data_IF_348251081591
#
_entry.id   IF_348251081591
#
_cell.length_a   1.000
_cell.length_b   1.000
_cell.length_c   1.000
_cell.angle_alpha   90.00
_cell.angle_beta   90.00
_cell.angle_gamma   90.00
#
_symmetry.space_group_name_H-M   'P 1'
#
loop_
_entity.id
_entity.type
_entity.pdbx_description
1 polymer ?
#
# COMPACT_ATOMS: atom_id res chain seq x y z
N UNK A 1 -44.40 24.13 -15.77
CA UNK A 1 -43.75 25.20 -14.86
C UNK A 1 -42.64 23.74 -13.77
N UNK A 2 -43.17 22.71 -14.03
CA UNK A 2 -42.69 21.48 -12.89
C UNK A 2 -40.80 20.83 -13.40
N UNK A 3 -40.56 21.02 -14.52
CA UNK A 3 -39.34 20.73 -14.91
C UNK A 3 -38.36 21.07 -14.98
N UNK A 4 -38.23 22.39 -15.14
CA UNK A 4 -37.40 23.32 -14.70
C UNK A 4 -36.40 23.46 -13.87
N UNK A 5 -36.83 23.20 -12.45
CA UNK A 5 -35.89 23.31 -11.39
C UNK A 5 -35.11 21.54 -11.35
N UNK A 6 -35.93 20.95 -11.95
CA UNK A 6 -34.81 19.44 -11.86
C UNK A 6 -34.16 19.51 -12.98
N UNK A 7 -33.84 20.16 -13.98
CA UNK A 7 -32.97 20.48 -14.94
C UNK A 7 -31.76 20.87 -14.23
N UNK A 8 -32.13 21.97 -13.51
CA UNK A 8 -30.94 23.03 -13.17
C UNK A 8 -30.39 21.71 -12.29
N UNK A 9 -31.01 21.20 -11.46
CA UNK A 9 -30.73 20.00 -9.95
C UNK A 9 -29.61 19.09 -11.12
N UNK A 10 -30.20 18.48 -11.86
CA UNK A 10 -29.39 17.78 -12.95
C UNK A 10 -28.20 18.34 -13.28
N UNK A 11 -27.95 19.86 -13.99
CA UNK A 11 -27.16 20.09 -14.55
C UNK A 11 -25.64 20.60 -13.34
N UNK A 12 -25.75 20.59 -11.97
CA UNK A 12 -25.39 21.10 -11.00
C UNK A 12 -24.42 19.65 -10.34
N UNK A 13 -25.37 18.59 -10.36
CA UNK A 13 -24.94 17.71 -10.10
C UNK A 13 -23.52 16.78 -10.89
N UNK A 14 -24.23 16.96 -12.20
CA UNK A 14 -23.00 16.48 -13.25
C UNK A 14 -22.06 17.34 -13.52
N UNK A 15 -22.08 19.12 -13.30
CA UNK A 15 -20.56 19.53 -13.08
C UNK A 15 -20.10 19.04 -12.26
N UNK A 16 -20.62 19.29 -10.68
CA UNK A 16 -19.32 18.49 -9.58
C UNK A 16 -19.19 17.36 -10.16
N UNK A 17 -19.97 16.28 -10.35
CA UNK A 17 -19.11 14.66 -10.54
C UNK A 17 -17.97 14.70 -11.64
N UNK A 18 -18.14 15.68 -12.99
CA UNK A 18 -16.88 16.27 -13.90
C UNK A 18 -15.95 16.59 -13.42
N UNK A 19 -16.14 17.60 -12.40
CA UNK A 19 -15.17 18.22 -12.06
C UNK A 19 -14.20 17.27 -10.65
N UNK A 20 -15.06 16.03 -10.03
CA UNK A 20 -14.23 15.32 -9.28
C UNK A 20 -13.46 14.73 -9.95
N UNK A 21 -13.74 13.87 -10.67
CA UNK A 21 -13.16 13.42 -11.57
C UNK A 21 -12.18 13.44 -12.47
N UNK A 22 -11.97 14.61 -12.77
CA UNK A 22 -10.90 15.93 -13.26
C UNK A 22 -9.81 15.75 -12.36
N UNK A 23 -9.94 16.11 -11.31
CA UNK A 23 -8.87 16.84 -10.72
C UNK A 23 -8.24 14.96 -10.15
N UNK A 24 -6.58 15.04 -10.21
CA UNK A 24 -5.91 14.29 -10.08
C UNK A 24 -5.69 14.19 -8.35
N UNK A 25 -5.86 13.32 -7.53
CA UNK A 25 -5.67 12.93 -6.15
C UNK A 25 -4.43 13.68 -6.55
N UNK A 26 -3.96 14.80 -4.83
CA UNK A 26 -2.98 14.91 -4.93
C UNK A 26 -1.90 13.51 -4.06
N UNK A 27 -1.62 12.79 -5.20
CA UNK A 27 -0.20 11.94 -4.54
C UNK A 27 0.84 12.94 -3.72
N UNK A 28 1.14 12.64 -1.93
CA UNK A 28 1.96 13.06 -2.05
C UNK A 28 3.24 11.82 -2.22
N UNK A 29 3.92 12.33 -3.59
CA UNK A 29 5.16 11.98 -3.67
C UNK A 29 6.13 12.36 -2.84
N UNK A 30 6.25 11.61 -2.14
CA UNK A 30 7.74 11.18 -1.02
C UNK A 30 8.98 11.44 -1.63
N UNK A 31 9.94 12.11 -1.41
CA UNK A 31 11.26 11.97 -2.25
C UNK A 31 11.87 10.87 -2.38
N UNK A 32 11.90 10.56 -3.56
CA UNK A 32 12.83 9.40 -4.25
C UNK A 32 14.03 9.27 -4.29
N UNK A 33 15.12 9.49 -2.96
CA UNK A 33 16.58 9.47 -3.19
C UNK A 33 17.07 8.08 -4.15
N UNK A 34 17.47 9.16 -4.98
CA UNK A 34 17.99 7.89 -6.31
C UNK A 34 19.67 7.84 -5.74
N UNK A 35 19.80 6.29 -5.43
CA UNK A 35 21.28 5.70 -5.02
C UNK A 35 21.68 4.71 -5.90
N UNK A 36 22.76 4.56 -6.61
CA UNK A 36 22.98 3.47 -7.96
C UNK A 36 23.71 2.40 -7.21
N UNK A 37 23.37 1.43 -8.28
CA UNK A 37 23.70 -0.23 -7.89
C UNK A 37 23.72 -1.02 -7.15
N UNK A 38 22.19 -1.47 -7.13
CA UNK A 38 21.37 -2.65 -7.36
C UNK A 38 20.16 -2.88 -7.65
N UNK A 39 19.51 -2.71 -8.58
CA UNK A 39 18.38 -2.88 -9.01
C UNK A 39 17.17 -4.09 -8.75
N UNK A 40 17.54 -4.35 -7.23
CA UNK A 40 16.50 -4.96 -6.45
C UNK A 40 15.52 -3.99 -6.04
N UNK A 41 14.53 -3.88 -6.36
CA UNK A 41 12.96 -3.28 -5.56
C UNK A 41 13.17 -4.10 -3.78
N UNK A 42 13.65 -3.42 -3.47
CA UNK A 42 12.90 -3.88 -1.96
C UNK A 42 11.99 -3.40 -1.56
N UNK A 43 10.79 -4.19 -0.81
CA UNK A 43 9.41 -4.00 -0.69
C UNK A 43 9.59 -3.25 0.79
N UNK A 44 8.48 -1.92 0.36
CA UNK A 44 8.62 -1.39 1.77
C UNK A 44 7.46 -1.81 3.21
N UNK A 45 8.37 -3.24 3.42
CA UNK A 45 7.21 -3.77 4.45
C UNK A 45 7.99 -4.19 5.61
N UNK A 46 7.58 -3.59 6.99
CA UNK A 46 7.79 -4.23 8.68
C UNK A 46 8.38 -5.50 8.38
N UNK A 47 9.02 -6.26 8.26
CA UNK A 47 9.88 -7.15 8.13
C UNK A 47 10.75 -7.99 9.60
N UNK A 48 9.72 -8.78 10.64
CA UNK A 48 10.00 -9.48 11.54
C UNK A 48 11.10 -10.67 11.04
N UNK A 49 12.39 -10.73 11.86
CA UNK A 49 13.21 -11.72 11.70
C UNK A 49 14.36 -11.72 13.47
N UNK A 50 14.41 -13.35 13.18
CA UNK A 50 14.87 -14.01 14.34
C UNK A 50 16.78 -13.93 14.20
N UNK A 51 17.58 -13.75 15.26
CA UNK A 51 19.31 -14.13 14.74
C UNK A 51 19.31 -15.55 15.45
N UNK A 52 19.73 -16.40 14.46
CA UNK A 52 19.72 -17.87 15.37
C UNK A 52 20.67 -18.41 16.26
N UNK A 53 21.41 -17.24 16.34
CA UNK A 53 22.61 -17.59 17.55
C UNK A 53 22.38 -17.17 19.44
N UNK A 54 21.27 -15.97 18.87
CA UNK A 54 20.79 -15.37 20.22
C UNK A 54 19.37 -15.33 20.67
N UNK A 55 18.72 -15.79 19.77
CA UNK A 55 16.91 -15.60 19.62
C UNK A 55 16.23 -14.80 19.57
N UNK A 56 17.27 -13.30 19.45
CA UNK A 56 16.45 -12.05 19.32
C UNK A 56 15.18 -12.22 18.44
N UNK A 57 14.66 -11.29 18.19
CA UNK A 57 13.74 -10.81 17.03
C UNK A 57 13.44 -9.34 17.60
N UNK A 58 13.48 -8.87 15.87
CA UNK A 58 13.90 -7.61 15.88
C UNK A 58 12.51 -7.34 14.21
N UNK A 59 12.64 -6.14 14.40
CA UNK A 59 11.36 -5.67 13.23
C UNK A 59 12.21 -4.69 12.27
N UNK A 60 12.66 -4.94 10.94
CA UNK A 60 13.40 -4.48 9.78
C UNK A 60 12.33 -3.66 9.42
N UNK A 61 12.48 -2.02 8.92
CA UNK A 61 11.57 -1.51 7.85
C UNK A 61 11.22 -2.33 6.77
N UNK A 62 12.57 -2.79 5.85
CA UNK A 62 12.44 -3.76 4.99
C UNK A 62 12.88 -4.98 5.13
N UNK A 63 12.33 -5.91 4.30
CA UNK A 63 13.54 -7.41 4.14
C UNK A 63 14.87 -7.09 3.91
N UNK A 64 14.89 -5.48 2.75
CA UNK A 64 16.48 -5.77 2.36
C UNK A 64 17.39 -5.55 3.62
N UNK A 65 16.72 -5.05 4.69
CA UNK A 65 17.52 -4.26 5.77
C UNK A 65 17.85 -5.72 7.07
N UNK A 66 17.13 -6.73 6.78
CA UNK A 66 17.51 -8.09 7.82
C UNK A 66 19.03 -8.65 6.85
N UNK A 67 19.74 -8.71 8.27
CA UNK A 67 21.07 -9.54 7.62
C UNK A 67 20.72 -11.01 7.37
N UNK A 68 21.44 -11.20 6.42
CA UNK A 68 21.68 -12.70 5.81
C UNK A 68 21.50 -13.61 6.70
N UNK A 69 22.21 -13.60 7.75
CA UNK A 69 22.06 -14.80 9.00
C UNK A 69 20.74 -14.45 9.75
N UNK A 70 20.23 -14.09 9.80
CA UNK A 70 18.88 -13.97 10.46
C UNK A 70 17.68 -14.68 9.53
N UNK A 71 16.73 -15.40 10.31
CA UNK A 71 15.90 -16.08 9.84
C UNK A 71 14.60 -14.97 10.06
N UNK A 72 13.69 -14.83 8.87
CA UNK A 72 12.68 -14.10 8.44
C UNK A 72 11.45 -14.33 8.88
N UNK A 73 10.80 -14.30 9.78
CA UNK A 73 9.66 -14.87 10.30
C UNK A 73 7.97 -14.74 9.66
N UNK A 74 7.75 -15.56 8.42
CA UNK A 74 6.88 -15.14 7.40
C UNK A 74 5.39 -15.54 8.67
N UNK A 75 4.77 -14.46 8.97
CA UNK A 75 3.20 -14.74 9.46
C UNK A 75 2.42 -15.51 7.97
N UNK A 76 3.21 -17.31 7.63
CA UNK A 76 2.33 -17.74 7.52
C UNK A 76 0.57 -17.69 8.14
N UNK A 77 -0.07 -17.10 7.51
CA UNK A 77 -1.71 -17.12 7.64
C UNK A 77 -1.33 -18.82 7.49
N UNK A 78 -2.18 -19.67 8.72
CA UNK A 78 -2.47 -20.81 8.26
C UNK A 78 -3.71 -20.68 7.61
N UNK A 79 -3.39 -21.12 6.47
CA UNK A 79 -4.72 -21.19 5.10
C UNK A 79 -5.73 -21.33 5.76
N UNK A 80 -7.12 -20.39 5.77
CA UNK A 80 -7.90 -20.55 6.57
C UNK A 80 -8.75 -21.64 5.21
N UNK A 81 -8.67 -23.01 6.44
CA UNK A 81 -9.01 -23.89 5.62
C UNK A 81 -10.83 -23.67 5.29
N UNK A 82 -10.93 -22.45 4.67
CA UNK A 82 -12.26 -22.10 4.20
C UNK A 82 -12.81 -23.69 3.13
N UNK A 83 -13.02 -24.54 4.13
CA UNK A 83 -14.00 -25.83 4.05
C UNK A 83 -14.93 -25.57 2.47
N UNK A 84 -14.45 -26.35 1.47
CA UNK A 84 -15.03 -26.30 0.37
C UNK A 84 -15.74 -27.58 0.06
N UNK A 85 -16.88 -27.78 0.72
CA UNK A 85 -18.12 -29.03 0.36
C UNK A 85 -17.11 -29.60 -0.24
#
# INVERSE_FOLDING_TARGET
>A
MKNTGLLVVIALILGIIIGYFVLPSPVAEAPENNSNTDNTVCIQVITPARNPETREIREFPTPCDVPSDWEIIRNEIPQLELETN
#
